data_IF_809783475423
#
_entry.id   IF_809783475423
#
_cell.length_a   1.000
_cell.length_b   1.000
_cell.length_c   1.000
_cell.angle_alpha   90.00
_cell.angle_beta   90.00
_cell.angle_gamma   90.00
#
_symmetry.space_group_name_H-M   'P 1'
#
loop_
_entity.id
_entity.type
_entity.pdbx_description
1 polymer ?
#
# COMPACT_ATOMS: atom_id res chain seq x y z
N UNK A 1 22.23 -6.26 8.22
CA UNK A 1 21.62 -4.78 8.37
C UNK A 1 20.12 -5.37 8.43
N UNK A 2 19.31 -4.06 8.89
CA UNK A 2 18.30 -3.87 9.39
C UNK A 2 17.59 -2.82 8.67
N UNK A 3 16.15 -2.93 7.91
CA UNK A 3 15.41 -2.43 7.41
C UNK A 3 14.27 -2.44 8.53
N UNK A 4 13.44 -0.89 8.15
CA UNK A 4 12.37 -0.51 8.49
C UNK A 4 11.48 0.07 7.06
N UNK A 5 10.10 -0.34 7.39
CA UNK A 5 9.13 0.24 6.06
C UNK A 5 7.92 -0.07 6.58
N UNK A 6 7.09 0.27 5.93
CA UNK A 6 5.86 0.36 5.87
C UNK A 6 5.01 -0.83 5.33
N UNK A 7 4.15 -1.87 5.48
CA UNK A 7 3.28 -3.06 4.95
C UNK A 7 2.03 -2.98 5.35
N UNK A 8 1.10 -3.92 4.94
CA UNK A 8 -0.27 -4.02 5.18
C UNK A 8 -0.50 -5.40 4.82
N UNK A 9 -1.53 -6.16 5.23
CA UNK A 9 -2.61 -6.83 4.84
C UNK A 9 -3.63 -7.21 4.00
N UNK A 10 -3.82 -7.69 3.07
CA UNK A 10 -4.49 -8.30 2.12
C UNK A 10 -4.96 -9.50 2.56
N UNK A 11 -6.30 -9.63 1.88
CA UNK A 11 -6.70 -11.48 1.54
C UNK A 11 -6.66 -11.42 -0.13
N UNK A 12 -6.70 -12.57 -0.41
CA UNK A 12 -6.54 -12.87 -2.03
C UNK A 12 -8.24 -13.40 -1.48
N UNK A 13 -8.41 -14.60 -3.45
CA UNK A 13 -9.38 -15.01 -3.69
C UNK A 13 -9.66 -16.37 -2.77
N UNK A 14 -8.68 -16.81 -2.53
CA UNK A 14 -9.14 -17.65 -1.43
C UNK A 14 -8.86 -17.80 -0.06
N UNK A 15 -8.97 -16.21 0.38
CA UNK A 15 -9.12 -16.11 1.59
C UNK A 15 -7.95 -16.29 2.53
N UNK A 16 -6.43 -16.09 1.79
CA UNK A 16 -5.44 -15.92 2.56
C UNK A 16 -4.81 -14.91 2.75
N UNK A 17 -4.15 -14.43 3.66
CA UNK A 17 -3.60 -13.70 3.97
C UNK A 17 -2.41 -13.21 3.48
N UNK A 18 -1.98 -11.96 2.53
CA UNK A 18 -0.80 -11.44 2.31
C UNK A 18 -0.53 -10.67 2.64
N UNK A 19 0.95 -10.60 2.64
CA UNK A 19 1.34 -9.30 2.71
C UNK A 19 1.74 -8.48 1.66
N UNK A 20 1.94 -7.34 1.77
CA UNK A 20 2.19 -6.30 0.89
C UNK A 20 2.87 -5.11 1.31
N UNK A 21 3.69 -4.67 0.53
CA UNK A 21 5.05 -3.61 0.57
C UNK A 21 5.48 -3.70 -0.55
N UNK A 22 6.49 -2.12 -0.03
CA UNK A 22 7.35 -1.81 -1.33
C UNK A 22 8.35 -2.71 -1.65
N UNK A 23 9.03 -3.21 -2.91
CA UNK A 23 10.10 -4.35 -3.20
C UNK A 23 11.47 -3.86 -2.28
N UNK A 24 11.70 -2.22 -2.44
CA UNK A 24 13.08 -1.86 -1.92
C UNK A 24 12.95 -1.84 -0.53
N UNK A 25 11.78 -2.08 0.39
CA UNK A 25 11.44 -2.58 1.89
C UNK A 25 12.37 -3.59 2.12
N UNK A 26 12.51 -4.90 1.04
CA UNK A 26 12.78 -6.27 1.52
C UNK A 26 14.04 -6.19 0.91
N UNK A 27 14.38 -5.94 -0.52
CA UNK A 27 15.21 -5.99 -1.27
C UNK A 27 16.09 -5.05 -1.70
N UNK A 28 17.46 -5.58 -0.96
CA UNK A 28 18.35 -4.10 -1.02
C UNK A 28 19.03 -3.62 -2.36
N UNK A 29 19.60 -4.61 -3.56
CA UNK A 29 19.94 -4.79 -4.72
C UNK A 29 19.08 -3.49 -5.19
N UNK A 30 17.09 -4.09 -5.50
CA UNK A 30 16.24 -3.20 -5.38
C UNK A 30 16.55 -2.11 -5.24
N UNK A 31 16.67 -1.40 -3.84
CA UNK A 31 16.97 -0.29 -3.26
C UNK A 31 18.00 0.29 -3.58
N UNK A 32 19.16 -0.07 -3.54
CA UNK A 32 20.57 0.71 -4.38
C UNK A 32 21.13 -0.16 -4.71
N UNK A 33 20.84 -0.20 -6.16
CA UNK A 33 21.97 -1.19 -6.92
C UNK A 33 23.14 -1.39 -7.57
N UNK A 34 23.62 -1.79 -6.40
CA UNK A 34 25.38 -1.88 -6.71
C UNK A 34 25.89 -3.42 -6.58
N UNK A 35 27.11 -3.33 -7.15
CA UNK A 35 27.78 -4.82 -6.63
C UNK A 35 27.93 -5.40 -5.44
N UNK A 36 27.84 -4.75 -4.63
CA UNK A 36 27.61 -4.84 -2.87
C UNK A 36 26.44 -5.80 -2.48
N UNK A 37 25.32 -5.29 -3.25
CA UNK A 37 23.86 -5.80 -2.29
C UNK A 37 23.90 -6.52 -3.44
N UNK A 38 23.95 -6.83 -4.52
CA UNK A 38 23.34 -8.59 -5.25
C UNK A 38 23.54 -9.64 -4.94
N UNK A 39 24.03 -10.24 -3.70
CA UNK A 39 23.88 -11.51 -2.77
C UNK A 39 23.48 -11.46 -1.71
N UNK A 40 22.89 -9.88 -1.27
CA UNK A 40 22.14 -9.79 0.02
C UNK A 40 20.69 -10.20 -0.20
N UNK A 41 20.14 -11.48 1.21
CA UNK A 41 18.90 -11.98 0.80
C UNK A 41 18.20 -11.79 2.14
N UNK A 42 17.28 -11.27 2.30
CA UNK A 42 16.54 -11.23 3.60
C UNK A 42 16.34 -12.35 3.69
N UNK A 43 16.75 -12.52 6.02
CA UNK A 43 16.81 -13.39 6.33
C UNK A 43 16.29 -13.59 7.53
N UNK A 44 15.53 -12.45 7.64
CA UNK A 44 14.08 -12.37 8.88
C UNK A 44 13.01 -10.98 8.60
N UNK A 45 11.88 -11.64 9.14
CA UNK A 45 10.92 -10.40 8.60
C UNK A 45 10.12 -10.59 9.74
N UNK A 46 10.03 -9.57 10.66
CA UNK A 46 8.84 -9.40 11.75
C UNK A 46 7.95 -8.36 10.98
N UNK A 47 6.55 -8.38 11.30
CA UNK A 47 5.88 -7.33 11.47
C UNK A 47 4.65 -6.60 12.51
N UNK A 48 5.10 -5.52 12.87
CA UNK A 48 4.20 -5.25 13.86
C UNK A 48 2.44 -4.98 13.41
N UNK A 49 2.16 -5.95 14.26
CA UNK A 49 0.07 -6.36 13.72
C UNK A 49 -0.26 -5.54 15.23
N UNK A 50 -1.05 -5.56 15.77
CA UNK A 50 -2.40 -5.16 16.56
C UNK A 50 -3.01 -6.31 16.87
N UNK A 51 -3.53 -6.42 17.88
CA UNK A 51 -4.34 -7.34 19.00
C UNK A 51 -6.03 -6.54 18.46
N UNK A 52 -6.63 -7.44 17.85
CA UNK A 52 -8.21 -6.60 17.86
C UNK A 52 -8.85 -6.90 19.01
N UNK A 53 -9.83 -5.88 20.16
CA UNK A 53 -10.46 -5.85 21.29
C UNK A 53 -11.62 -6.84 20.46
N UNK A 54 -12.19 -8.05 20.77
CA UNK A 54 -13.27 -8.48 20.49
C UNK A 54 -14.59 -7.65 20.91
N UNK A 55 -14.45 -6.94 21.63
CA UNK A 55 -15.75 -6.42 22.65
C UNK A 55 -16.35 -5.45 21.71
N UNK A 56 -15.00 -4.35 20.84
CA UNK A 56 -15.03 -3.33 20.16
C UNK A 56 -14.86 -3.29 19.13
N UNK A 57 -13.93 -4.40 18.44
CA UNK A 57 -13.48 -4.22 16.96
C UNK A 57 -12.49 -3.28 16.66
N UNK A 58 -11.70 -2.57 17.88
CA UNK A 58 -10.92 -1.80 17.68
C UNK A 58 -9.08 -2.50 18.30
N UNK A 59 -8.47 -1.74 17.84
CA UNK A 59 -6.93 -2.66 17.49
C UNK A 59 -6.37 -1.97 19.52
N UNK A 60 -5.47 -2.61 19.61
CA UNK A 60 -5.04 -2.48 21.29
C UNK A 60 -3.66 -2.52 21.06
N UNK A 61 -3.08 -3.91 21.29
CA UNK A 61 -1.92 -3.58 22.15
C UNK A 61 -0.61 -4.28 20.43
N UNK A 62 0.19 -3.55 20.53
CA UNK A 62 1.08 -4.39 19.59
C UNK A 62 1.50 -5.74 19.75
N UNK A 63 1.97 -6.64 18.56
CA UNK A 63 2.60 -7.92 18.74
C UNK A 63 2.90 -8.11 17.28
N UNK A 64 4.27 -8.09 17.39
CA UNK A 64 5.45 -8.60 16.52
C UNK A 64 4.62 -9.96 15.97
N UNK A 65 4.54 -9.70 14.81
CA UNK A 65 4.42 -11.45 14.01
C UNK A 65 5.61 -11.54 13.13
N UNK A 66 6.49 -12.83 13.43
CA UNK A 66 7.72 -13.18 12.85
C UNK A 66 7.10 -14.44 12.21
N UNK A 67 7.42 -13.41 10.23
CA UNK A 67 7.00 -14.29 9.36
C UNK A 67 8.26 -15.31 9.00
N UNK A 68 7.17 -16.73 8.84
CA UNK A 68 8.49 -17.76 8.83
C UNK A 68 8.56 -18.06 7.35
N UNK A 69 7.85 -17.59 5.91
CA UNK A 69 8.00 -17.63 4.97
C UNK A 69 8.67 -16.39 4.18
N UNK A 70 8.89 -15.81 4.78
CA UNK A 70 9.69 -14.64 4.64
C UNK A 70 10.77 -15.01 3.04
N UNK A 71 11.16 -15.99 2.82
CA UNK A 71 11.76 -16.39 1.52
C UNK A 71 10.43 -16.51 0.03
N UNK A 72 9.45 -16.59 0.58
CA UNK A 72 8.55 -16.93 -0.61
C UNK A 72 8.26 -15.47 -0.99
N UNK A 73 9.37 -14.21 -1.41
CA UNK A 73 8.87 -13.11 -1.75
C UNK A 73 8.35 -12.77 -3.62
N UNK A 74 7.26 -12.46 -3.72
CA UNK A 74 7.00 -12.42 -5.05
C UNK A 74 7.23 -11.04 -5.27
N UNK A 75 7.64 -10.21 -6.62
CA UNK A 75 7.31 -9.07 -6.87
C UNK A 75 6.54 -9.46 -8.27
N UNK A 76 6.37 -7.62 -8.41
CA UNK A 76 5.75 -7.18 -9.93
C UNK A 76 6.53 -7.93 -10.58
N UNK A 77 5.51 -8.24 -12.04
CA UNK A 77 6.45 -8.59 -13.20
C UNK A 77 7.02 -7.65 -14.13
N UNK A 78 5.99 -6.43 -13.97
CA UNK A 78 6.78 -5.37 -14.73
C UNK A 78 7.76 -4.43 -13.81
N UNK A 79 9.37 -4.68 -14.12
CA UNK A 79 10.33 -4.44 -13.14
C UNK A 79 10.15 -2.83 -12.17
N UNK A 80 9.59 -1.43 -12.76
CA UNK A 80 9.29 -0.49 -12.26
C UNK A 80 8.23 -0.29 -11.35
N UNK A 81 7.76 -1.46 -11.43
CA UNK A 81 6.29 -1.60 -10.22
C UNK A 81 7.08 -1.98 -8.79
N UNK A 82 7.75 -0.89 -8.16
CA UNK A 82 8.19 -1.20 -6.98
C UNK A 82 7.12 -1.71 -5.66
N UNK A 83 6.66 -3.38 -5.85
CA UNK A 83 5.69 -4.09 -4.93
C UNK A 83 6.49 -5.18 -4.67
N UNK A 84 5.85 -5.46 -3.59
CA UNK A 84 6.58 -6.80 -3.13
C UNK A 84 5.54 -7.42 -2.17
N UNK A 85 5.47 -8.79 -2.57
CA UNK A 85 4.18 -9.47 -1.45
C UNK A 85 4.93 -10.47 -0.68
N UNK A 86 4.38 -11.41 0.35
CA UNK A 86 4.18 -12.75 0.51
C UNK A 86 2.78 -13.15 0.33
N UNK A 87 2.50 -14.33 -0.27
CA UNK A 87 1.11 -14.93 -0.31
C UNK A 87 1.11 -15.84 0.55
N UNK A 88 -0.05 -16.23 1.53
CA UNK A 88 -0.10 -17.40 2.29
C UNK A 88 0.45 -17.13 3.31
N UNK A 89 0.56 -16.14 4.31
CA UNK A 89 1.61 -15.45 4.71
C UNK A 89 1.85 -16.72 6.14
N UNK A 90 2.70 -17.45 6.34
CA UNK A 90 3.11 -18.08 7.95
C UNK A 90 3.45 -17.39 8.66
N UNK A 91 3.33 -17.51 9.86
CA UNK A 91 3.90 -17.29 11.25
C UNK A 91 4.19 -17.78 12.30
N UNK A 92 6.01 -17.44 12.38
CA UNK A 92 6.77 -18.41 13.53
C UNK A 92 5.62 -18.30 14.98
N UNK A 93 5.25 -19.32 16.08
CA UNK A 93 4.12 -18.55 17.24
C UNK A 93 3.52 -19.71 17.51
N UNK A 94 2.22 -20.62 16.58
CA UNK A 94 1.66 -21.03 16.75
C UNK A 94 0.29 -20.31 17.15
N UNK A 95 -0.78 -21.12 16.75
CA UNK A 95 -2.50 -20.62 16.72
C UNK A 95 -2.52 -19.16 17.49
N UNK A 96 -1.75 -19.27 18.38
CA UNK A 96 -2.05 -17.34 19.23
C UNK A 96 -1.30 -16.49 18.32
N UNK A 97 -0.79 -16.30 17.03
CA UNK A 97 -1.04 -15.10 16.66
C UNK A 97 -1.19 -14.79 15.60
N UNK A 98 -2.71 -13.75 15.22
CA UNK A 98 -3.44 -13.86 14.31
C UNK A 98 -3.00 -12.40 13.21
N UNK A 99 -3.56 -12.58 12.07
CA UNK A 99 -3.80 -11.17 11.62
C UNK A 99 -4.67 -10.95 11.50
N UNK A 100 -5.07 -9.63 12.12
CA UNK A 100 -6.59 -9.24 12.48
C UNK A 100 -7.07 -8.28 12.19
N UNK A 101 -6.05 -7.45 10.92
CA UNK A 101 -6.79 -6.53 10.09
C UNK A 101 -6.45 -6.49 8.86
N UNK A 102 -6.56 -8.05 8.13
CA UNK A 102 -6.16 -7.44 6.48
C UNK A 102 -7.59 -7.00 5.94
N UNK A 103 -7.09 -6.05 4.51
CA UNK A 103 -7.52 -5.74 4.03
C UNK A 103 -8.88 -6.79 2.82
N UNK A 104 -10.10 -6.10 3.14
CA UNK A 104 -10.68 -7.52 1.88
C UNK A 104 -10.38 -7.79 0.47
N UNK A 105 -10.09 -8.58 -0.45
CA UNK A 105 -9.86 -8.72 -1.37
C UNK A 105 -10.86 -7.81 -2.07
N UNK A 106 -12.47 -7.59 -1.83
CA UNK A 106 -13.38 -7.15 -2.53
C UNK A 106 -13.36 -5.70 -2.32
N UNK A 107 -12.43 -5.11 -1.58
CA UNK A 107 -12.30 -3.61 -1.63
C UNK A 107 -10.73 -3.14 -2.34
N UNK A 108 -9.77 -4.00 -3.29
CA UNK A 108 -8.98 -4.18 -4.03
C UNK A 108 -9.57 -3.62 -5.30
N UNK A 109 -8.93 -2.71 -5.63
CA UNK A 109 -9.53 -1.74 -7.35
C UNK A 109 -8.96 -2.92 -8.26
N UNK A 110 -9.31 -3.73 -9.17
CA UNK A 110 -9.18 -3.89 -10.23
C UNK A 110 -8.95 -2.63 -11.80
N UNK A 111 -8.25 -2.76 -12.72
CA UNK A 111 -7.98 -1.94 -13.57
C UNK A 111 -9.44 -1.52 -14.22
N UNK A 112 -10.77 -2.35 -14.07
CA UNK A 112 -12.02 -1.92 -14.72
C UNK A 112 -12.43 -0.47 -13.52
N UNK A 113 -12.12 -0.93 -12.09
CA UNK A 113 -12.78 -0.52 -11.01
C UNK A 113 -11.91 1.22 -10.91
N UNK A 114 -10.50 1.01 -11.68
CA UNK A 114 -8.91 2.08 -11.48
C UNK A 114 -9.68 3.50 -12.79
N UNK A 115 -10.37 2.49 -13.94
CA UNK A 115 -10.47 3.34 -14.84
C UNK A 115 -11.69 4.16 -15.05
N UNK A 116 -12.90 3.39 -14.26
CA UNK A 116 -14.30 3.70 -14.33
C UNK A 116 -14.62 4.67 -13.22
N UNK A 117 -13.96 4.35 -11.80
CA UNK A 117 -14.65 4.84 -10.48
C UNK A 117 -13.35 5.74 -9.84
N UNK A 118 -12.60 5.89 -10.56
CA UNK A 118 -11.37 7.24 -10.38
C UNK A 118 -11.53 8.23 -10.99
N UNK A 119 -11.40 9.19 -10.85
CA UNK A 119 -10.64 10.62 -11.48
C UNK A 119 -10.35 11.56 -10.60
N UNK A 120 -9.41 12.65 -11.44
CA UNK A 120 -8.98 13.42 -11.13
C UNK A 120 -9.58 14.02 -9.57
N UNK A 121 -9.20 15.13 -8.52
CA UNK A 121 -10.00 15.31 -7.94
C UNK A 121 -10.50 14.20 -6.78
N UNK A 122 -10.66 13.06 -7.37
CA UNK A 122 -10.77 12.14 -5.91
C UNK A 122 -10.18 12.55 -4.42
N UNK A 123 -10.67 12.16 -3.64
CA UNK A 123 -10.12 11.97 -2.14
C UNK A 123 -9.32 10.56 -1.93
N UNK A 124 -8.05 10.55 -1.72
CA UNK A 124 -7.57 9.44 -1.37
C UNK A 124 -7.30 9.70 0.43
N UNK A 125 -7.18 8.38 0.87
CA UNK A 125 -6.64 8.39 2.57
C UNK A 125 -5.59 7.24 2.50
N UNK A 126 -4.62 7.53 2.99
CA UNK A 126 -3.63 6.50 3.45
C UNK A 126 -2.52 6.95 4.81
N UNK A 127 -2.14 5.62 5.47
CA UNK A 127 -1.55 5.81 6.83
C UNK A 127 -0.03 5.83 6.56
N UNK A 128 0.39 6.23 7.63
CA UNK A 128 1.95 6.18 7.23
C UNK A 128 2.88 6.78 8.49
N UNK A 129 4.25 6.33 8.84
CA UNK A 129 5.21 6.54 9.96
C UNK A 129 6.20 7.24 9.46
N UNK A 130 5.61 8.80 9.07
CA UNK A 130 6.90 10.00 9.16
C UNK A 130 7.14 10.07 10.39
N UNK A 131 8.71 10.91 10.13
CA UNK A 131 9.47 11.01 11.70
C UNK A 131 8.50 11.85 12.28
N UNK A 132 7.43 11.96 12.40
CA UNK A 132 6.75 12.94 13.60
C UNK A 132 5.67 12.15 13.76
N UNK A 133 5.05 10.80 13.38
CA UNK A 133 4.41 9.98 13.87
C UNK A 133 4.43 9.56 14.81
N UNK A 134 3.09 9.14 16.18
CA UNK A 134 2.79 9.03 17.26
C UNK A 134 3.35 7.59 17.94
N UNK A 135 5.31 8.11 18.18
CA UNK A 135 6.20 6.94 18.66
C UNK A 135 5.50 6.67 19.93
N UNK A 136 5.06 7.15 20.72
CA UNK A 136 4.73 7.02 22.02
C UNK A 136 3.88 5.20 21.78
N UNK A 137 2.80 6.02 21.18
CA UNK A 137 1.86 4.69 20.62
C UNK A 137 2.48 3.47 20.04
N UNK A 138 3.33 4.11 18.91
CA UNK A 138 3.53 3.96 17.50
C UNK A 138 2.26 3.25 16.59
N UNK A 139 2.10 4.18 16.71
CA UNK A 139 0.38 4.84 16.04
C UNK A 139 1.07 5.43 14.40
N UNK A 140 0.06 5.11 13.17
CA UNK A 140 0.56 5.40 12.07
C UNK A 140 -0.26 7.13 12.08
N UNK A 141 -0.04 8.09 11.49
CA UNK A 141 -0.36 9.40 11.06
C UNK A 141 -1.48 9.36 9.61
N UNK A 142 -2.95 8.79 9.82
CA UNK A 142 -3.81 9.13 8.59
C UNK A 142 -3.32 10.96 8.10
N UNK A 143 -3.12 10.56 6.61
CA UNK A 143 -3.11 11.68 5.80
C UNK A 143 -4.19 11.20 4.41
N UNK A 144 -4.59 12.62 4.10
CA UNK A 144 -5.86 12.60 3.35
C UNK A 144 -4.83 13.51 2.18
N UNK A 145 -5.16 13.14 0.90
CA UNK A 145 -4.93 14.01 -0.36
C UNK A 145 -5.95 13.71 -1.60
N UNK A 146 -5.64 14.52 -2.99
CA UNK A 146 -6.85 14.30 -4.16
C UNK A 146 -5.88 12.97 -5.18
N UNK A 147 -6.08 12.95 -5.73
CA UNK A 147 -5.92 12.14 -7.39
C UNK A 147 -5.44 13.22 -8.25
N UNK A 148 -4.54 13.61 -8.95
CA UNK A 148 -3.50 14.56 -9.60
C UNK A 148 -3.72 14.34 -10.75
N UNK A 149 -2.68 13.15 -11.43
CA UNK A 149 -3.25 12.63 -12.48
C UNK A 149 -4.28 11.70 -12.97
N UNK A 150 -4.36 11.84 -14.55
CA UNK A 150 -5.56 11.12 -15.24
C UNK A 150 -5.43 9.28 -14.38
N UNK A 151 -6.26 8.91 -13.40
CA UNK A 151 -6.21 7.18 -13.04
C UNK A 151 -5.45 6.37 -14.51
N UNK A 152 -6.61 6.51 -15.49
CA UNK A 152 -6.93 5.48 -16.66
C UNK A 152 -5.33 5.07 -17.37
N UNK A 153 -4.34 6.47 -16.97
CA UNK A 153 -2.82 6.44 -17.84
C UNK A 153 -1.85 5.85 -16.66
N UNK A 154 -1.03 5.88 -17.17
CA UNK A 154 0.66 5.77 -16.35
C UNK A 154 1.14 6.67 -15.94
N UNK A 155 1.16 7.83 -14.78
CA UNK A 155 1.63 8.64 -14.87
C UNK A 155 3.47 8.84 -15.00
N UNK A 156 3.99 9.64 -15.37
CA UNK A 156 5.70 9.87 -15.80
C UNK A 156 5.59 11.32 -15.56
N UNK A 157 7.06 11.73 -14.55
CA UNK A 157 7.17 13.28 -14.66
C UNK A 157 8.38 13.12 -15.47
N UNK A 158 8.68 11.57 -15.85
CA UNK A 158 9.88 11.81 -16.82
C UNK A 158 9.56 11.31 -18.31
N UNK A 159 10.49 11.15 -19.48
CA UNK A 159 10.32 10.64 -20.79
C UNK A 159 10.20 8.97 -20.83
N UNK A 160 10.10 8.52 -19.75
CA UNK A 160 10.62 7.18 -19.67
C UNK A 160 8.93 6.43 -18.47
N UNK A 161 8.74 5.18 -18.77
CA UNK A 161 7.66 4.35 -17.86
C UNK A 161 8.43 4.80 -16.31
N UNK A 162 7.65 5.10 -15.38
CA UNK A 162 7.76 4.35 -14.07
C UNK A 162 7.56 3.26 -13.24
N UNK A 163 6.39 2.58 -14.41
CA UNK A 163 5.48 1.62 -14.27
C UNK A 163 3.76 2.12 -13.80
N UNK A 164 3.20 1.56 -13.31
CA UNK A 164 2.23 1.72 -13.07
C UNK A 164 1.35 2.67 -12.35
N UNK A 165 1.92 3.51 -12.41
CA UNK A 165 1.90 4.56 -10.90
C UNK A 165 0.82 6.06 -11.35
N UNK A 166 0.04 6.76 -10.24
CA UNK A 166 -0.66 7.49 -10.52
C UNK A 166 -0.27 8.62 -9.59
N UNK A 167 -0.18 9.85 -9.95
CA UNK A 167 0.53 11.22 -8.95
C UNK A 167 -1.08 11.39 -8.16
N UNK A 168 -0.71 11.86 -6.70
CA UNK A 168 -1.84 12.36 -6.23
C UNK A 168 -1.24 13.65 -5.14
N UNK A 169 -2.22 14.70 -4.60
CA UNK A 169 -1.63 15.74 -4.31
C UNK A 169 -1.65 15.46 -2.94
N UNK A 170 -0.82 14.89 -1.91
CA UNK A 170 -0.15 14.57 -0.66
C UNK A 170 0.97 14.85 -0.66
N UNK A 171 1.23 15.05 0.88
CA UNK A 171 2.61 14.59 1.24
C UNK A 171 3.03 13.57 1.62
N UNK A 172 3.41 12.30 1.50
CA UNK A 172 4.23 11.52 1.90
C UNK A 172 5.74 11.56 2.06
N UNK A 173 6.13 11.06 3.39
CA UNK A 173 7.66 11.31 3.78
C UNK A 173 8.10 9.64 3.88
N UNK A 174 9.48 9.95 4.25
CA UNK A 174 9.87 8.43 4.88
C UNK A 174 9.19 7.83 5.65
N UNK A 175 8.50 6.59 5.54
CA UNK A 175 7.75 5.79 6.03
C UNK A 175 6.14 5.60 5.71
N UNK A 176 6.16 6.03 4.97
CA UNK A 176 4.55 6.35 3.90
C UNK A 176 5.14 5.19 2.78
N UNK A 177 6.17 5.12 2.90
CA UNK A 177 6.48 3.86 1.72
C UNK A 177 6.06 2.86 1.83
N UNK A 178 5.11 1.61 1.26
CA UNK A 178 4.47 0.56 1.17
C UNK A 178 2.90 0.86 2.25
N UNK A 179 2.77 1.71 2.34
CA UNK A 179 1.40 2.36 2.81
C UNK A 179 0.41 2.01 1.58
N UNK A 180 -0.94 1.10 1.94
CA UNK A 180 -1.69 1.06 1.62
C UNK A 180 -2.34 2.67 1.20
N UNK A 181 -3.14 3.21 -0.22
CA UNK A 181 -3.87 3.91 -0.17
C UNK A 181 -5.32 3.70 -0.85
N UNK A 182 -6.07 3.98 -0.30
CA UNK A 182 -7.59 4.62 -0.19
C UNK A 182 -7.90 5.56 -0.96
N UNK A 183 -9.16 4.81 -2.03
CA UNK A 183 -10.00 6.05 -2.25
C UNK A 183 -11.35 6.44 -1.41
N UNK A 184 -11.02 7.27 -0.65
CA UNK A 184 -12.70 7.08 -0.14
C UNK A 184 -13.80 7.24 -0.48
N UNK A 185 -14.88 7.02 0.15
CA UNK A 185 -16.39 7.24 -0.06
C UNK A 185 -16.73 8.21 -1.30
N UNK A 186 -17.36 8.27 -2.13
CA UNK A 186 -18.05 8.86 -2.83
C UNK A 186 -19.49 8.42 -2.98
N UNK A 187 -20.54 9.66 -2.46
CA UNK A 187 -21.96 9.26 -2.40
C UNK A 187 -22.43 8.94 -1.03
N UNK A 188 -23.38 8.27 -1.09
CA UNK A 188 -24.13 7.48 -0.91
C UNK A 188 -24.68 5.90 -1.20
N UNK A 189 -25.25 4.96 -0.54
CA UNK A 189 -26.11 4.18 -1.66
C UNK A 189 -27.71 4.91 -1.07
N UNK A 190 -27.85 4.50 -2.57
CA UNK A 190 -29.11 5.37 -2.57
C UNK A 190 -30.32 4.15 -2.52
N UNK A 191 -31.35 4.51 -1.57
CA UNK A 191 -32.77 3.27 -1.32
C UNK A 191 -33.69 3.82 -2.36
N UNK A 192 -35.10 3.00 -1.97
CA UNK A 192 -36.43 3.57 -2.92
C UNK A 192 -36.52 4.48 -2.84
N UNK A 193 -36.75 5.67 -3.77
CA UNK A 193 -37.28 6.99 -4.08
C UNK A 193 -36.37 7.73 -4.57
N UNK A 194 -34.79 7.87 -4.19
CA UNK A 194 -34.05 8.16 -4.81
C UNK A 194 -33.44 7.93 -6.31
N UNK A 195 -33.38 8.84 -7.34
CA UNK A 195 -32.47 9.12 -8.29
C UNK A 195 -31.47 9.36 -8.47
N UNK A 196 -29.90 9.02 -8.44
CA UNK A 196 -28.98 9.38 -9.33
C UNK A 196 -27.88 8.70 -9.82
N UNK A 197 -26.73 9.19 -10.37
CA UNK A 197 -26.21 8.97 -11.77
C UNK A 197 -25.29 7.81 -11.62
N UNK A 198 -24.93 6.57 -12.12
CA UNK A 198 -24.20 4.96 -11.97
C UNK A 198 -23.11 5.59 -11.24
N UNK A 199 -22.45 6.93 -11.11
CA UNK A 199 -21.03 6.88 -10.28
C UNK A 199 -21.23 7.79 -9.40
N UNK A 200 -22.49 8.64 -8.76
CA UNK A 200 -22.90 8.94 -7.75
C UNK A 200 -22.13 7.99 -6.49
N UNK A 201 -22.50 6.72 -6.16
CA UNK A 201 -21.67 5.77 -5.41
C UNK A 201 -20.45 5.31 -5.44
N UNK A 202 -19.57 5.08 -4.90
CA UNK A 202 -18.58 4.63 -4.51
C UNK A 202 -17.81 4.15 -3.36
N UNK A 203 -17.61 2.93 -3.61
CA UNK A 203 -17.22 2.57 -1.76
C UNK A 203 -16.52 2.94 -1.51
N UNK A 204 -15.40 2.79 -0.25
CA UNK A 204 -13.95 2.77 -0.20
C UNK A 204 -13.14 1.96 -0.76
N UNK A 205 -12.41 1.94 -1.52
CA UNK A 205 -11.99 0.72 -2.23
C UNK A 205 -9.80 1.44 -2.03
N UNK A 206 -9.18 0.06 -1.85
CA UNK A 206 -7.84 0.24 -1.80
C UNK A 206 -7.63 0.32 -3.21
N UNK A 207 -6.76 1.48 -3.65
CA UNK A 207 -6.55 1.81 -5.15
C UNK A 207 -4.99 1.91 -5.55
N UNK A 208 -3.64 1.87 -4.60
CA UNK A 208 -2.82 1.56 -4.85
C UNK A 208 -2.06 1.21 -3.27
N UNK A 209 -0.67 1.24 -3.64
CA UNK A 209 0.34 1.24 -2.64
C UNK A 209 1.20 2.53 -2.49
N UNK A 210 1.25 2.86 -1.86
CA UNK A 210 2.16 4.44 -1.60
C UNK A 210 3.87 4.00 -2.03
N UNK A 211 4.46 4.71 -3.15
CA UNK A 211 5.41 4.55 -3.91
C UNK A 211 6.40 6.06 -3.79
N UNK A 212 6.27 6.66 -2.59
CA UNK A 212 7.13 8.00 -2.37
C UNK A 212 6.28 9.13 -2.82
N UNK A 213 7.46 10.38 -3.24
CA UNK A 213 6.99 11.32 -3.79
C UNK A 213 7.50 11.85 -4.53
N UNK A 214 7.79 12.92 -5.21
CA UNK A 214 8.32 13.64 -6.72
C UNK A 214 9.41 15.03 -5.73
N UNK A 215 10.41 14.76 -6.39
CA UNK A 215 11.29 16.40 -5.48
C UNK A 215 11.32 17.18 -6.39
N UNK A 216 11.45 18.35 -5.92
CA UNK A 216 11.46 19.67 -6.33
C UNK A 216 13.55 19.43 -6.99
N UNK A 217 13.50 19.69 -8.16
CA UNK A 217 14.05 19.60 -9.26
C UNK A 217 15.00 21.29 -8.37
N UNK A 218 16.45 20.82 -8.40
CA UNK A 218 17.05 22.51 -7.92
C UNK A 218 17.30 22.49 -6.38
N UNK A 219 16.50 22.02 -5.48
CA UNK A 219 16.35 21.89 -3.65
C UNK A 219 16.37 20.24 -3.20
N UNK A 220 17.19 19.99 -2.89
CA UNK A 220 17.96 18.64 -2.40
C UNK A 220 16.73 18.25 -1.49
N UNK A 221 16.30 17.13 -1.45
CA UNK A 221 14.95 16.55 -0.48
C UNK A 221 14.43 17.48 -0.45
N UNK A 222 13.25 18.42 -0.87
CA UNK A 222 11.78 19.00 -1.07
C UNK A 222 10.88 18.39 -1.73
N UNK A 223 10.03 17.97 -1.25
CA UNK A 223 8.61 17.79 -1.43
C UNK A 223 7.79 18.66 -2.41
N UNK A 224 7.27 17.95 -3.27
CA UNK A 224 6.77 18.80 -4.59
C UNK A 224 5.45 19.09 -4.01
N UNK A 225 4.73 18.48 -3.06
CA UNK A 225 3.61 18.41 -3.05
C UNK A 225 3.08 17.16 -3.90
N UNK A 226 3.32 16.84 -4.55
CA UNK A 226 3.10 15.10 -5.02
C UNK A 226 3.85 14.00 -4.69
N UNK A 227 2.82 12.96 -4.57
CA UNK A 227 3.30 11.58 -4.55
C UNK A 227 2.71 10.87 -5.55
N UNK A 228 3.57 9.69 -5.35
CA UNK A 228 3.11 8.85 -6.22
C UNK A 228 2.47 7.39 -5.72
N UNK A 229 1.79 6.75 -6.25
CA UNK A 229 1.77 5.21 -5.69
C UNK A 229 1.38 4.42 -6.97
N UNK A 230 1.65 3.28 -6.56
CA UNK A 230 1.43 1.92 -8.00
C UNK A 230 -0.49 1.62 -7.86
N UNK A 231 -0.75 1.42 -8.89
CA UNK A 231 -1.93 0.97 -8.85
C UNK A 231 -2.05 -0.38 -8.04
N UNK A 232 -3.38 -0.69 -7.20
CA UNK A 232 -3.93 -1.64 -6.85
C UNK A 232 -3.68 -2.73 -7.63
N UNK A 233 -4.18 -2.62 -9.25
CA UNK A 233 -4.36 -3.53 -10.16
C UNK A 233 -2.82 -4.62 -9.84
N UNK A 234 -1.70 -3.84 -10.20
CA UNK A 234 -0.33 -4.79 -10.15
C UNK A 234 0.11 -5.69 -8.68
N UNK A 235 -1.29 -4.99 -7.60
CA UNK A 235 -1.18 -5.96 -6.51
C UNK A 235 -1.88 -7.24 -6.68
N UNK A 236 -2.97 -7.10 -7.54
CA UNK A 236 -3.57 -8.10 -7.84
C UNK A 236 -3.50 -9.28 -8.64
N UNK A 237 -2.60 -8.73 -9.71
CA UNK A 237 -1.32 -9.30 -10.74
C UNK A 237 -0.75 -10.49 -9.49
N UNK A 238 -0.13 -10.06 -8.62
CA UNK A 238 0.76 -10.98 -7.49
C UNK A 238 0.38 -11.65 -6.88
N UNK A 239 -1.27 -11.19 -6.09
CA UNK A 239 -1.72 -12.33 -5.32
C UNK A 239 -2.87 -13.11 -5.74
N UNK A 240 -3.23 -13.25 -7.32
CA UNK A 240 -3.79 -13.81 -7.93
C UNK A 240 -3.39 -14.97 -8.40
N UNK A 241 -1.65 -15.18 -8.89
CA UNK A 241 -1.24 -16.25 -8.67
C UNK A 241 -2.00 -17.42 -8.16
#
# INVERSE_FOLDING_TARGET
>A
MTGIGTAFFVTNKNRQACLVTNRHNVDRDYMEPTAKYKTFRLTKLTVDNRQNNPATGLPTKIIELDISNYSELHFSETYENDIACIIRVQINGGQQQKIEFPIDYAMIADIEKINSKLSVCDFVAFPGFPDWYDKLNNNPILRTGTIASDPRFNYSNKKESIGECIAYEAFSYGGSSGSPVFAIQKGFPIGAGLQAGEDFYRPIMLVGINAGHLLVDGYDKHHSGISLMYKSSAILEIINK
#
